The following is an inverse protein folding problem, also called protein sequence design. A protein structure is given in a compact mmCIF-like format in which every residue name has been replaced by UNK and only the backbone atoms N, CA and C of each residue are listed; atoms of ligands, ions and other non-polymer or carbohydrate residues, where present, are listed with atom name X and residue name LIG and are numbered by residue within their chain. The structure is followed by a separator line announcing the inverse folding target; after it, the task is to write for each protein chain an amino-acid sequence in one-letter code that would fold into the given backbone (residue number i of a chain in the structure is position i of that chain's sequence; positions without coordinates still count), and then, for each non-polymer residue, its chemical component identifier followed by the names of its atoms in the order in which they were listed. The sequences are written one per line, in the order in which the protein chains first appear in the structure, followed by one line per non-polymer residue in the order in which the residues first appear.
data_IF_613827598805
#
_entry.id   IF_613827598805
#
_cell.length_a   1.000
_cell.length_b   1.000
_cell.length_c   1.000
_cell.angle_alpha   90.00
_cell.angle_beta   90.00
_cell.angle_gamma   90.00
#
_symmetry.space_group_name_H-M   'P 1'
#
loop_
_entity.id
_entity.type
_entity.pdbx_description
1 polymer ?
#
# COMPACT_ATOMS: atom_id res chain seq x y z
N UNK A 1 -10.10 -40.28 -58.13
CA UNK A 1 -8.93 -41.10 -58.10
C UNK A 1 -7.80 -40.42 -58.27
N UNK A 2 -6.83 -40.68 -57.29
CA UNK A 2 -5.37 -40.89 -57.44
C UNK A 2 -4.74 -40.05 -58.73
N UNK A 3 -4.22 -39.19 -59.11
CA UNK A 3 -2.65 -38.56 -58.94
C UNK A 3 -2.52 -37.46 -59.39
N UNK A 4 -1.16 -36.69 -59.36
CA UNK A 4 0.25 -36.96 -58.20
C UNK A 4 0.85 -35.21 -57.64
N UNK A 5 1.35 -35.11 -57.15
CA UNK A 5 2.41 -34.67 -56.59
C UNK A 5 3.04 -33.76 -57.80
N UNK A 6 3.23 -32.48 -57.66
CA UNK A 6 4.97 -31.95 -57.79
C UNK A 6 5.61 -31.26 -56.46
N UNK A 7 6.48 -31.44 -56.45
CA UNK A 7 7.63 -31.18 -55.47
C UNK A 7 8.65 -29.99 -56.06
N UNK A 8 9.16 -28.80 -55.86
CA UNK A 8 10.56 -28.29 -56.21
C UNK A 8 11.36 -28.45 -55.61
N UNK A 9 12.30 -29.09 -55.64
CA UNK A 9 13.36 -28.94 -55.08
C UNK A 9 14.33 -27.80 -55.82
N UNK A 10 15.32 -26.65 -55.24
CA UNK A 10 16.21 -26.24 -55.78
C UNK A 10 17.32 -26.06 -54.42
N UNK A 11 18.27 -26.94 -54.75
CA UNK A 11 19.48 -26.83 -53.72
C UNK A 11 20.42 -25.65 -53.99
N UNK A 12 20.64 -24.89 -52.72
CA UNK A 12 21.62 -23.83 -52.99
C UNK A 12 22.97 -24.82 -52.46
N UNK A 13 24.30 -24.32 -52.80
CA UNK A 13 25.88 -24.86 -52.68
C UNK A 13 26.32 -24.15 -51.52
N UNK A 14 27.15 -25.56 -50.86
CA UNK A 14 27.73 -25.31 -50.04
C UNK A 14 29.06 -24.24 -50.36
N UNK A 15 29.27 -23.60 -49.75
CA UNK A 15 30.89 -22.72 -50.29
C UNK A 15 31.48 -22.57 -48.61
N UNK A 16 32.60 -23.41 -48.88
CA UNK A 16 32.97 -23.53 -47.36
C UNK A 16 34.25 -22.81 -47.32
N UNK A 17 34.10 -21.76 -46.27
CA UNK A 17 34.89 -19.89 -46.16
C UNK A 17 35.74 -21.09 -44.75
N UNK A 18 37.24 -21.64 -44.53
CA UNK A 18 37.40 -21.75 -43.56
C UNK A 18 37.91 -20.62 -42.53
N UNK A 19 37.61 -21.06 -41.35
CA UNK A 19 36.97 -19.92 -40.24
C UNK A 19 38.46 -20.75 -39.13
N UNK A 20 39.51 -19.82 -38.61
CA UNK A 20 40.14 -19.74 -38.26
C UNK A 20 40.16 -20.29 -36.28
N UNK A 21 40.81 -21.24 -35.89
CA UNK A 21 40.16 -22.02 -34.62
C UNK A 21 40.81 -20.24 -33.26
N UNK A 22 39.30 -19.89 -33.88
CA UNK A 22 39.23 -18.78 -32.16
C UNK A 22 39.17 -19.95 -31.16
N UNK A 23 39.88 -19.90 -29.74
CA UNK A 23 39.50 -20.53 -28.52
C UNK A 23 38.11 -20.40 -28.35
N UNK A 24 37.32 -21.85 -28.01
CA UNK A 24 36.15 -21.45 -27.01
C UNK A 24 36.08 -21.11 -25.93
N UNK A 25 35.45 -20.30 -25.62
CA UNK A 25 36.02 -19.78 -23.99
C UNK A 25 34.56 -21.08 -23.26
N UNK A 26 35.40 -21.77 -22.05
CA UNK A 26 34.58 -22.84 -21.70
C UNK A 26 33.93 -22.30 -21.22
N UNK A 27 32.33 -22.66 -21.66
CA UNK A 27 31.29 -22.55 -21.01
C UNK A 27 31.46 -22.33 -19.57
N UNK A 28 31.07 -21.08 -19.19
CA UNK A 28 31.07 -21.33 -17.35
C UNK A 28 29.78 -22.29 -16.82
N UNK A 29 30.06 -23.17 -16.10
CA UNK A 29 29.00 -24.18 -15.94
C UNK A 29 27.39 -23.72 -15.59
N UNK A 30 27.07 -23.50 -15.91
CA UNK A 30 25.01 -23.77 -15.74
C UNK A 30 24.68 -23.45 -14.40
N UNK A 31 25.62 -22.84 -13.31
CA UNK A 31 25.09 -22.84 -11.85
C UNK A 31 23.40 -22.70 -12.01
N UNK A 32 22.99 -23.94 -11.58
CA UNK A 32 21.56 -24.47 -11.16
C UNK A 32 20.93 -23.27 -10.39
N UNK A 33 20.35 -22.03 -10.69
CA UNK A 33 19.92 -21.09 -10.20
C UNK A 33 18.81 -21.77 -8.82
N UNK A 34 19.05 -21.48 -7.79
CA UNK A 34 17.84 -21.62 -6.56
C UNK A 34 16.47 -21.76 -6.61
N UNK A 35 15.36 -22.30 -6.60
CA UNK A 35 14.76 -22.17 -6.75
C UNK A 35 13.97 -21.66 -5.05
N UNK A 36 15.10 -21.45 -4.19
CA UNK A 36 14.97 -20.56 -2.94
C UNK A 36 15.53 -19.34 -2.81
N UNK A 37 15.52 -18.18 -2.37
CA UNK A 37 15.95 -17.51 -2.17
C UNK A 37 16.05 -17.02 -0.40
N UNK A 38 17.16 -16.64 0.67
CA UNK A 38 17.07 -16.69 1.88
C UNK A 38 16.20 -15.11 1.70
N UNK A 39 14.93 -15.20 2.90
CA UNK A 39 14.60 -13.70 3.10
C UNK A 39 14.49 -13.52 4.80
N UNK A 40 13.98 -12.75 5.63
CA UNK A 40 13.94 -12.38 6.71
C UNK A 40 12.25 -12.09 6.44
N UNK A 41 11.20 -12.51 8.07
CA UNK A 41 9.98 -12.31 8.27
C UNK A 41 9.87 -11.75 9.54
N UNK A 42 9.14 -10.41 9.26
CA UNK A 42 9.11 -9.67 10.38
C UNK A 42 7.38 -9.51 10.33
N UNK A 43 6.61 -9.30 11.48
CA UNK A 43 5.60 -8.67 11.53
C UNK A 43 4.96 -8.18 12.83
N UNK A 44 4.05 -7.09 13.20
CA UNK A 44 2.78 -6.72 13.87
C UNK A 44 2.57 -8.44 14.84
N UNK A 45 2.41 -7.86 16.58
CA UNK A 45 2.31 -8.50 17.12
C UNK A 45 0.94 -8.36 17.93
N UNK A 46 0.67 -7.21 17.69
CA UNK A 46 -0.54 -6.44 18.42
C UNK A 46 -1.49 -5.38 17.60
N UNK A 47 -2.35 -5.48 17.64
CA UNK A 47 -3.12 -4.20 16.72
C UNK A 47 -3.08 -3.00 17.11
N UNK A 48 -2.92 -2.32 16.22
CA UNK A 48 -2.49 -0.57 16.01
C UNK A 48 -3.40 -0.02 16.73
N UNK A 49 -3.54 0.59 17.62
CA UNK A 49 -4.37 1.43 18.58
C UNK A 49 -4.31 2.56 17.57
N UNK A 50 -5.59 3.27 17.37
CA UNK A 50 -5.61 4.74 17.44
C UNK A 50 -5.73 5.72 18.04
N UNK A 51 -5.32 6.54 18.12
CA UNK A 51 -4.84 8.03 18.66
C UNK A 51 -6.24 8.71 19.07
N UNK A 52 -7.03 8.30 18.90
CA UNK A 52 -8.34 8.96 18.88
C UNK A 52 -9.37 7.79 18.88
N UNK A 53 -10.76 7.52 19.91
CA UNK A 53 -12.00 6.26 19.78
C UNK A 53 -12.62 6.65 18.33
N UNK A 54 -12.69 5.31 18.46
CA UNK A 54 -13.88 5.35 16.58
C UNK A 54 -15.30 5.48 17.24
N UNK A 55 -16.00 6.85 16.13
CA UNK A 55 -17.46 6.76 16.44
C UNK A 55 -18.14 4.85 16.49
N UNK A 56 -19.37 5.00 17.46
CA UNK A 56 -19.67 3.73 17.26
C UNK A 56 -20.51 3.05 16.14
N UNK A 57 -20.81 4.44 15.46
CA UNK A 57 -21.82 4.11 14.25
C UNK A 57 -20.83 4.44 13.11
N UNK A 58 -20.55 5.47 12.81
CA UNK A 58 -19.79 5.46 11.49
C UNK A 58 -17.84 5.44 11.68
N UNK A 59 -17.50 4.87 12.88
CA UNK A 59 -16.34 4.19 12.60
C UNK A 59 -15.16 5.72 12.38
N UNK A 60 -14.21 6.08 11.72
CA UNK A 60 -13.39 6.97 11.65
C UNK A 60 -14.29 8.19 10.27
N UNK A 61 -15.35 7.70 9.77
CA UNK A 61 -16.46 8.93 9.10
C UNK A 61 -15.98 10.56 9.88
N UNK A 62 -15.41 11.44 9.54
CA UNK A 62 -15.98 12.95 9.38
C UNK A 62 -14.75 12.98 10.28
N UNK A 63 -13.12 11.96 10.53
CA UNK A 63 -12.62 12.37 11.35
C UNK A 63 -10.94 12.81 10.40
N UNK A 64 -9.58 13.39 11.16
CA UNK A 64 -8.99 13.76 10.31
C UNK A 64 -8.11 12.80 10.03
N UNK A 65 -7.02 13.13 9.17
CA UNK A 65 -6.03 11.90 8.50
C UNK A 65 -4.80 12.38 7.92
N UNK A 66 -3.95 12.58 7.88
CA UNK A 66 -2.60 12.38 8.14
C UNK A 66 -2.17 11.60 6.40
N UNK A 67 -2.10 12.07 5.65
CA UNK A 67 -1.64 11.54 4.56
C UNK A 67 0.32 10.99 4.10
N UNK A 68 0.81 12.08 5.26
CA UNK A 68 2.14 12.56 5.39
C UNK A 68 2.79 10.99 6.16
N UNK A 69 1.83 10.27 7.08
CA UNK A 69 2.55 9.20 8.19
C UNK A 69 2.76 8.00 6.70
N UNK A 70 1.52 7.03 6.99
CA UNK A 70 0.90 5.46 6.87
C UNK A 70 -0.05 5.82 5.72
N UNK A 71 -0.03 5.05 4.94
CA UNK A 71 -1.28 4.39 3.74
C UNK A 71 -2.35 3.39 4.40
N UNK A 72 -3.14 4.05 4.61
CA UNK A 72 -4.54 3.34 5.04
C UNK A 72 -4.60 2.74 6.68
N UNK A 73 -3.82 3.34 7.70
CA UNK A 73 -3.20 2.82 8.54
C UNK A 73 -3.95 3.91 9.77
N UNK A 74 -4.70 3.09 10.69
CA UNK A 74 -5.37 3.53 12.20
C UNK A 74 -3.98 4.78 12.84
N UNK A 75 -2.78 4.13 12.49
CA UNK A 75 -1.75 5.35 13.61
C UNK A 75 -2.08 6.59 12.43
N UNK A 76 -2.64 6.99 11.42
CA UNK A 76 -2.53 8.25 10.61
C UNK A 76 -3.92 8.77 10.71
N UNK A 77 -5.25 8.15 11.29
CA UNK A 77 -6.29 8.71 12.22
C UNK A 77 -5.63 9.85 13.19
N UNK A 78 -6.35 10.98 12.75
CA UNK A 78 -5.95 12.53 13.76
C UNK A 78 -7.58 12.72 14.23
N UNK A 79 -7.60 14.25 15.21
CA UNK A 79 -8.90 14.19 15.90
C UNK A 79 -10.26 14.39 14.64
N UNK A 80 -11.48 14.60 15.87
CA UNK A 80 -12.57 14.64 14.68
C UNK A 80 -12.89 15.96 14.19
N UNK A 81 -13.17 16.18 12.98
CA UNK A 81 -13.93 17.28 12.38
C UNK A 81 -15.00 17.39 12.04
N UNK A 82 -16.00 16.41 12.12
CA UNK A 82 -17.31 16.81 11.64
C UNK A 82 -18.11 15.62 12.25
N UNK A 83 -18.92 16.39 12.78
CA UNK A 83 -19.88 15.49 13.54
C UNK A 83 -21.00 15.03 12.65
N UNK A 84 -20.63 13.48 12.83
CA UNK A 84 -21.48 12.78 11.85
C UNK A 84 -22.67 12.70 11.67
N UNK A 85 -22.26 12.55 13.48
CA UNK A 85 -24.00 11.83 13.85
C UNK A 85 -25.12 13.25 14.05
N UNK A 86 -24.60 14.58 14.02
CA UNK A 86 -25.31 15.31 13.88
C UNK A 86 -25.37 15.69 12.11
N UNK A 87 -24.79 15.43 11.50
CA UNK A 87 -24.76 15.35 9.91
C UNK A 87 -26.15 14.58 9.55
N UNK A 88 -26.09 13.20 10.14
CA UNK A 88 -26.67 12.56 9.43
C UNK A 88 -28.35 12.36 10.25
N UNK A 89 -28.33 13.15 11.62
CA UNK A 89 -29.81 13.76 12.48
C UNK A 89 -30.33 14.61 11.26
N UNK A 90 -29.62 15.70 10.80
CA UNK A 90 -30.54 16.61 10.01
C UNK A 90 -31.56 16.39 9.04
N UNK A 91 -31.91 14.96 8.75
CA UNK A 91 -32.21 14.63 7.68
C UNK A 91 -32.82 15.07 6.43
N UNK A 92 -31.59 16.02 5.66
CA UNK A 92 -31.74 17.22 4.62
C UNK A 92 -30.48 16.26 4.33
N UNK A 93 -29.64 16.10 4.85
CA UNK A 93 -28.12 15.64 4.71
C UNK A 93 -28.26 14.11 5.31
N UNK A 94 -27.54 12.95 4.94
CA UNK A 94 -28.10 11.56 5.23
C UNK A 94 -26.31 11.43 4.89
N UNK A 95 -25.56 10.23 5.69
CA UNK A 95 -24.79 8.95 4.73
C UNK A 95 -24.90 7.92 4.30
N UNK A 96 -24.14 7.92 3.14
CA UNK A 96 -24.18 7.01 2.42
C UNK A 96 -23.91 5.68 2.52
N UNK A 97 -24.52 4.88 3.12
CA UNK A 97 -24.48 3.76 3.25
C UNK A 97 -24.47 2.15 3.32
N UNK A 98 -23.12 1.68 2.15
CA UNK A 98 -23.37 0.74 1.18
C UNK A 98 -22.69 -0.95 2.59
N UNK A 99 -23.48 -1.84 2.29
CA UNK A 99 -23.42 -3.13 3.21
C UNK A 99 -23.14 -4.44 2.54
N UNK A 100 -22.44 -5.08 2.37
CA UNK A 100 -21.95 -6.25 1.63
C UNK A 100 -20.23 -6.34 1.48
N UNK A 101 -20.27 -7.67 1.78
CA UNK A 101 -19.23 -8.20 2.07
C UNK A 101 -17.88 -8.57 0.57
N UNK A 102 -17.48 -7.58 0.57
CA UNK A 102 -16.09 -8.39 -1.16
C UNK A 102 -14.73 -8.18 -0.12
N UNK A 103 -14.25 -9.52 -0.46
CA UNK A 103 -13.13 -9.75 -0.40
C UNK A 103 -12.27 -9.61 -1.61
N UNK A 104 -10.29 -9.01 -1.97
CA UNK A 104 -9.69 -9.12 -2.51
C UNK A 104 -7.99 -8.51 -2.30
N UNK A 105 -7.56 -8.24 -3.26
CA UNK A 105 -6.25 -7.93 -2.84
C UNK A 105 -5.73 -6.84 -3.75
N UNK A 106 -4.81 -5.94 -3.25
CA UNK A 106 -4.10 -5.24 -4.05
C UNK A 106 -2.43 -5.47 -4.29
N UNK A 107 -1.51 -5.63 -5.39
CA UNK A 107 0.01 -5.68 -5.08
C UNK A 107 0.34 -4.83 -6.06
N UNK A 108 1.00 -4.44 -5.49
CA UNK A 108 1.94 -2.53 -5.99
C UNK A 108 3.30 -2.96 -5.64
N UNK A 109 4.13 -3.18 -6.99
CA UNK A 109 5.66 -3.14 -6.95
C UNK A 109 5.99 -1.63 -7.40
N UNK A 110 7.40 -1.62 -6.91
CA UNK A 110 7.69 -0.24 -6.94
C UNK A 110 9.59 -0.35 -6.80
N UNK A 111 10.11 0.67 -7.88
CA UNK A 111 11.40 0.09 -8.07
C UNK A 111 12.62 1.10 -7.37
N UNK A 112 11.88 2.13 -5.64
CA UNK A 112 12.77 2.67 -5.09
C UNK A 112 11.26 2.99 -4.20
N UNK A 113 11.99 3.50 -2.52
CA UNK A 113 10.95 4.24 -2.17
C UNK A 113 9.87 5.37 -2.88
N UNK A 114 10.35 5.75 -3.44
CA UNK A 114 10.04 7.78 -3.91
C UNK A 114 8.68 6.87 -4.86
N UNK A 115 9.24 5.67 -5.74
CA UNK A 115 8.60 5.25 -6.62
C UNK A 115 7.14 4.52 -5.94
N UNK A 116 7.08 3.48 -4.59
CA UNK A 116 5.96 3.02 -4.22
C UNK A 116 5.17 4.48 -3.09
N UNK A 117 5.88 5.66 -3.00
CA UNK A 117 5.02 6.72 -2.28
C UNK A 117 4.40 7.50 -3.32
N UNK A 118 5.14 7.28 -4.54
CA UNK A 118 4.03 7.88 -5.97
C UNK A 118 2.80 6.76 -6.20
N UNK A 119 3.48 5.65 -6.10
CA UNK A 119 1.98 4.88 -6.29
C UNK A 119 1.00 4.76 -5.68
N UNK A 120 1.28 5.00 -4.15
CA UNK A 120 0.33 5.29 -3.23
C UNK A 120 -0.08 6.62 -3.29
N UNK A 121 0.15 7.77 -3.24
CA UNK A 121 0.11 8.91 -3.34
C UNK A 121 -1.32 9.12 -4.48
N UNK A 122 -0.81 8.28 -6.16
CA UNK A 122 -1.89 8.63 -7.14
C UNK A 122 -3.16 7.37 -6.42
N UNK A 123 -3.19 7.04 -5.79
CA UNK A 123 -4.32 5.80 -5.26
C UNK A 123 -5.46 7.19 -4.82
N UNK A 124 -5.48 8.54 -4.37
CA UNK A 124 -6.65 9.02 -4.41
C UNK A 124 -5.85 10.25 -5.38
N UNK A 125 -7.65 11.06 -5.28
CA UNK A 125 -7.14 12.31 -5.68
C UNK A 125 -6.75 13.53 -5.75
N UNK A 126 -7.38 13.43 -4.00
CA UNK A 126 -6.38 14.49 -2.79
C UNK A 126 -4.98 14.27 -3.06
N UNK A 127 -4.75 13.36 -2.87
CA UNK A 127 -3.11 13.58 -2.97
C UNK A 127 -2.18 13.06 -4.29
N UNK A 128 -2.64 13.09 -5.32
CA UNK A 128 -2.07 12.55 -7.05
C UNK A 128 -0.64 13.47 -6.80
N UNK A 129 0.54 13.25 -7.13
CA UNK A 129 1.43 13.64 -7.67
C UNK A 129 2.62 14.04 -6.28
N UNK A 130 1.78 14.11 -4.78
CA UNK A 130 2.52 14.58 -4.04
C UNK A 130 3.23 13.53 -3.21
N UNK A 131 3.33 12.18 -3.47
CA UNK A 131 4.83 11.20 -3.26
C UNK A 131 4.67 11.23 -1.35
N UNK A 132 3.68 10.69 -1.03
CA UNK A 132 3.23 10.78 0.38
C UNK A 132 3.23 9.47 1.24
N UNK A 133 2.88 9.21 2.28
CA UNK A 133 2.62 7.76 3.04
C UNK A 133 3.81 7.24 3.05
N UNK A 134 4.88 8.16 3.30
CA UNK A 134 6.33 7.52 3.38
C UNK A 134 6.63 6.52 4.57
N UNK A 135 5.93 7.00 5.67
CA UNK A 135 5.86 6.06 7.18
C UNK A 135 5.69 4.86 6.67
N UNK A 136 4.71 4.16 5.84
CA UNK A 136 4.27 3.01 5.05
C UNK A 136 5.80 1.93 5.05
N UNK A 137 6.77 2.66 4.84
CA UNK A 137 8.23 2.35 4.25
C UNK A 137 9.16 2.31 5.40
N UNK A 138 9.19 3.94 5.88
CA UNK A 138 10.46 4.67 7.12
C UNK A 138 10.22 3.37 8.08
N UNK A 139 9.36 3.33 8.99
CA UNK A 139 9.04 2.84 10.51
C UNK A 139 8.75 1.20 10.17
N UNK A 140 9.19 0.77 8.91
CA UNK A 140 8.77 -0.77 8.66
C UNK A 140 9.87 -1.26 8.84
N UNK A 141 11.00 -1.01 8.33
CA UNK A 141 12.43 -1.39 8.06
C UNK A 141 13.56 -0.19 8.72
N UNK A 142 13.69 -0.01 10.18
CA UNK A 142 14.30 0.73 10.74
C UNK A 142 15.72 0.67 10.85
N UNK A 143 16.19 -0.62 10.83
CA UNK A 143 18.00 -1.00 10.44
C UNK A 143 18.13 -0.44 8.79
N UNK A 144 17.55 -0.09 8.14
CA UNK A 144 17.71 0.25 6.63
C UNK A 144 17.49 1.84 6.76
N UNK A 145 18.40 2.30 5.55
CA UNK A 145 17.55 3.70 5.22
C UNK A 145 16.83 3.26 3.92
N UNK A 146 15.59 3.15 4.36
CA UNK A 146 14.32 2.60 3.36
C UNK A 146 14.74 4.06 1.95
N UNK A 147 15.49 5.25 2.03
CA UNK A 147 14.84 5.86 0.87
C UNK A 147 16.33 5.91 0.05
N UNK A 148 17.21 4.97 0.13
CA UNK A 148 18.28 4.09 -0.26
C UNK A 148 18.23 3.75 -2.02
N UNK A 149 18.81 4.34 -3.12
CA UNK A 149 18.19 3.68 -4.70
C UNK A 149 18.87 2.18 -4.77
N UNK A 150 19.42 1.44 -3.53
CA UNK A 150 19.44 0.42 -3.69
C UNK A 150 18.66 -0.58 -3.76
N UNK A 151 17.89 -0.53 -2.51
CA UNK A 151 16.42 -0.90 -1.94
C UNK A 151 15.12 -0.97 -3.41
N UNK A 152 14.70 -1.86 -3.51
CA UNK A 152 13.23 -2.16 -4.27
C UNK A 152 12.02 -2.23 -3.11
N UNK A 153 11.20 -2.44 -3.19
CA UNK A 153 9.83 -2.42 -2.66
C UNK A 153 8.55 -3.17 -3.19
N UNK A 154 7.83 -4.03 -2.19
CA UNK A 154 6.59 -3.87 -2.11
C UNK A 154 5.33 -3.99 -1.48
N UNK A 155 4.46 -3.86 -1.78
CA UNK A 155 2.95 -3.20 -0.73
C UNK A 155 1.90 -4.28 -1.75
N UNK A 156 1.88 -5.68 -0.71
CA UNK A 156 0.62 -5.98 -1.05
C UNK A 156 -0.36 -6.41 0.24
N UNK A 157 -1.77 -6.09 -0.05
CA UNK A 157 -2.90 -5.63 0.65
C UNK A 157 -3.88 -6.65 0.65
N UNK A 158 -4.04 -7.66 1.33
CA UNK A 158 -5.42 -8.34 1.39
C UNK A 158 -6.60 -7.95 2.23
N UNK A 159 -7.86 -7.77 1.78
CA UNK A 159 -8.57 -7.14 2.46
C UNK A 159 -10.08 -7.73 2.26
N UNK A 160 -10.80 -7.56 3.38
CA UNK A 160 -12.36 -7.73 3.51
C UNK A 160 -13.29 -6.57 3.39
N UNK A 161 -13.54 -6.10 2.86
CA UNK A 161 -14.59 -4.75 2.94
C UNK A 161 -15.97 -5.24 3.45
N UNK A 162 -16.52 -5.03 5.00
CA UNK A 162 -18.06 -5.53 4.70
C UNK A 162 -19.28 -3.95 4.91
N UNK A 163 -18.18 -2.62 5.23
CA UNK A 163 -19.08 -1.56 4.93
C UNK A 163 -18.15 -0.93 4.29
N UNK A 164 -18.75 0.37 3.81
CA UNK A 164 -18.78 1.74 2.82
C UNK A 164 -19.65 2.82 3.85
N UNK A 165 -19.18 3.58 4.68
CA UNK A 165 -19.61 4.67 5.05
C UNK A 165 -19.04 6.16 4.04
N UNK A 166 -19.97 7.10 3.82
CA UNK A 166 -19.74 7.98 2.74
C UNK A 166 -20.40 9.42 3.09
N UNK A 167 -20.30 10.74 3.21
CA UNK A 167 -20.45 12.07 3.09
C UNK A 167 -20.12 12.92 2.21
N UNK A 168 -21.08 13.91 1.71
CA UNK A 168 -21.08 14.41 0.57
C UNK A 168 -20.42 15.83 1.16
N UNK A 169 -19.37 15.90 1.18
CA UNK A 169 -18.28 17.27 1.38
C UNK A 169 -18.67 18.43 0.34
N UNK A 170 -19.67 19.30 0.51
CA UNK A 170 -20.23 20.29 -0.11
C UNK A 170 -19.41 21.30 1.11
N UNK A 171 -19.72 22.81 0.82
CA UNK A 171 -19.74 23.81 1.94
C UNK A 171 -20.61 23.70 3.48
N UNK A 172 -21.60 22.82 3.01
CA UNK A 172 -22.64 23.12 3.93
C UNK A 172 -22.43 22.33 4.96
N UNK A 173 -21.68 21.08 4.95
CA UNK A 173 -20.77 20.32 6.26
C UNK A 173 -20.33 20.52 7.16
N UNK A 174 -20.22 22.16 7.08
CA UNK A 174 -19.08 22.87 7.65
C UNK A 174 -20.36 23.80 9.26
N UNK A 175 -21.82 23.48 9.01
CA UNK A 175 -22.41 23.60 9.49
C UNK A 175 -22.08 22.17 10.68
N UNK A 176 -22.03 21.12 10.67
CA UNK A 176 -21.60 20.41 11.15
C UNK A 176 -20.24 19.79 12.28
N UNK A 177 -19.25 20.88 11.94
CA UNK A 177 -18.69 20.82 12.61
C UNK A 177 -18.28 20.28 13.87
N UNK A 178 -17.28 19.53 14.71
CA UNK A 178 -17.37 19.30 15.88
C UNK A 178 -16.83 20.76 17.08
N UNK A 179 -17.47 20.76 17.96
CA UNK A 179 -17.18 21.84 19.06
C UNK A 179 -15.72 22.24 19.25
N UNK A 180 -15.37 20.98 19.09
CA UNK A 180 -13.30 21.13 19.48
C UNK A 180 -13.04 21.68 18.39
N UNK A 181 -13.46 21.41 17.32
CA UNK A 181 -12.91 21.84 15.75
C UNK A 181 -13.06 22.74 15.62
N UNK A 182 -13.94 23.77 15.54
CA UNK A 182 -14.83 25.10 15.93
C UNK A 182 -13.86 26.22 16.39
N UNK A 183 -13.83 25.82 17.78
CA UNK A 183 -12.92 26.61 18.67
C UNK A 183 -11.10 26.69 18.02
N UNK A 184 -10.64 25.01 17.90
CA UNK A 184 -9.53 25.17 17.72
C UNK A 184 -9.34 26.15 16.56
N UNK A 185 -9.73 26.57 14.99
CA UNK A 185 -9.56 26.74 14.34
C UNK A 185 -9.64 28.40 14.85
N UNK A 186 -9.60 29.38 15.73
CA UNK A 186 -10.01 30.31 16.22
C UNK A 186 -8.37 30.71 17.25
N UNK A 187 -8.48 29.47 18.10
CA UNK A 187 -7.18 29.91 18.57
C UNK A 187 -5.49 29.24 18.12
N UNK A 188 -5.92 27.93 17.47
CA UNK A 188 -4.50 27.55 17.16
C UNK A 188 -3.78 28.03 15.60
N UNK A 189 -2.50 27.93 15.40
CA UNK A 189 -1.74 27.99 14.11
C UNK A 189 -2.12 27.04 13.39
N UNK A 190 -1.73 27.25 11.73
CA UNK A 190 -2.14 26.33 11.05
C UNK A 190 -1.21 24.85 11.25
N UNK A 191 -0.08 24.92 12.04
CA UNK A 191 0.88 24.19 12.14
C UNK A 191 0.05 23.13 13.28
N UNK A 192 -0.28 24.05 14.26
CA UNK A 192 -1.30 23.20 15.38
C UNK A 192 -2.61 22.44 14.86
N UNK A 193 -3.33 23.20 14.28
CA UNK A 193 -4.19 22.74 13.60
C UNK A 193 -4.17 21.04 12.65
N UNK A 194 -3.08 21.24 11.90
CA UNK A 194 -2.34 20.48 10.83
C UNK A 194 -1.76 19.04 11.98
N UNK A 195 -1.24 19.72 12.88
CA UNK A 195 -0.51 18.52 14.04
C UNK A 195 -1.57 17.46 14.76
N UNK A 196 -2.73 18.13 14.89
CA UNK A 196 -4.36 17.55 15.52
C UNK A 196 -5.36 17.11 15.21
N UNK A 197 -5.36 17.72 13.93
CA UNK A 197 -6.12 17.06 12.99
C UNK A 197 -5.93 16.59 11.19
N UNK A 198 -4.79 17.11 11.36
CA UNK A 198 -4.19 15.88 10.19
C UNK A 198 -4.00 16.37 8.47
N UNK A 199 -4.36 16.34 7.71
CA UNK A 199 -3.51 17.11 6.85
C UNK A 199 -5.40 17.37 5.34
N UNK A 200 -5.95 15.94 5.58
CA UNK A 200 -7.12 15.90 5.40
C UNK A 200 -8.41 14.90 6.15
N UNK A 201 -9.70 15.00 6.20
CA UNK A 201 -10.74 14.84 6.34
C UNK A 201 -11.28 13.28 5.58
N UNK A 202 -11.63 11.94 6.43
CA UNK A 202 -12.16 11.33 5.94
C UNK A 202 -13.69 11.44 5.59
N UNK A 203 -13.60 10.93 4.17
CA UNK A 203 -15.27 11.17 3.34
C UNK A 203 -15.95 10.39 3.03
N UNK A 204 -15.10 9.03 2.46
CA UNK A 204 -15.59 7.97 1.57
C UNK A 204 -14.50 6.81 2.64
N UNK A 205 -15.20 6.02 3.29
CA UNK A 205 -13.96 5.02 3.80
C UNK A 205 -14.69 3.26 3.94
N UNK A 206 -13.91 2.67 3.76
CA UNK A 206 -14.17 1.18 3.78
C UNK A 206 -14.07 0.61 5.39
N UNK A 207 -14.96 0.05 5.75
CA UNK A 207 -14.75 -0.41 7.11
C UNK A 207 -15.08 -2.45 6.73
N UNK A 208 -13.77 -2.99 7.85
CA UNK A 208 -13.43 -3.92 7.25
C UNK A 208 -12.85 -4.62 7.93
N UNK A 209 -11.98 -6.25 7.21
CA UNK A 209 -10.50 -6.10 8.00
C UNK A 209 -9.39 -6.44 6.78
N UNK A 210 -8.16 -5.94 6.86
CA UNK A 210 -7.35 -5.86 5.97
C UNK A 210 -5.42 -7.06 6.85
N UNK A 211 -5.00 -7.41 5.79
CA UNK A 211 -3.79 -7.86 6.00
C UNK A 211 -2.73 -7.16 5.04
N UNK A 212 -1.79 -6.49 5.76
CA UNK A 212 -0.46 -5.61 4.62
C UNK A 212 0.70 -6.94 5.13
N UNK A 213 1.25 -6.71 3.63
CA UNK A 213 2.69 -7.16 3.80
C UNK A 213 3.47 -6.07 2.95
N UNK A 214 4.48 -5.76 3.57
CA UNK A 214 5.70 -4.20 2.78
C UNK A 214 6.51 -5.23 2.45
N UNK A 215 6.92 -5.11 1.52
CA UNK A 215 8.46 -6.25 0.46
C UNK A 215 9.36 -5.03 0.46
N UNK A 216 11.13 -5.39 1.15
CA UNK A 216 11.93 -4.67 0.61
C UNK A 216 12.96 -5.51 0.25
N UNK A 217 13.64 -5.52 -0.37
CA UNK A 217 15.05 -6.27 -1.11
C UNK A 217 15.86 -5.37 -1.46
N UNK A 218 16.93 -5.93 -2.21
CA UNK A 218 18.06 -4.97 -2.89
C UNK A 218 18.70 -6.03 -4.26
N UNK A 219 18.00 -4.84 -5.33
CA UNK A 219 18.06 -5.00 -6.29
C UNK A 219 19.42 -4.76 -7.32
N UNK A 220 19.66 -5.59 -8.57
CA UNK A 220 20.61 -4.92 -9.23
C UNK A 220 20.00 -3.03 -10.62
N UNK A 221 20.45 -2.38 -10.93
CA UNK A 221 19.99 -1.68 -11.06
C UNK A 221 19.80 -1.77 -13.27
N UNK A 222 18.42 -1.39 -13.28
CA UNK A 222 18.36 -1.65 -15.02
C UNK A 222 17.32 -2.23 -15.35
N UNK A 223 17.10 -1.96 -16.37
CA UNK A 223 15.51 -3.00 -17.28
C UNK A 223 14.83 -4.32 -17.10
N UNK A 224 16.00 -4.83 -16.23
CA UNK A 224 14.59 -6.04 -15.09
C UNK A 224 14.14 -5.72 -13.74
N UNK A 225 14.40 -4.60 -13.38
CA UNK A 225 14.66 -4.07 -11.86
C UNK A 225 12.87 -4.56 -11.52
N UNK A 226 11.72 -4.52 -12.46
CA UNK A 226 10.61 -4.30 -12.21
C UNK A 226 10.64 -5.94 -11.76
N UNK A 227 11.16 -6.67 -12.73
CA UNK A 227 10.59 -8.20 -12.81
C UNK A 227 11.22 -8.75 -11.46
N UNK A 228 12.68 -8.73 -11.29
CA UNK A 228 12.80 -8.71 -9.86
C UNK A 228 12.29 -8.31 -8.56
N UNK A 229 11.87 -7.59 -8.53
CA UNK A 229 10.49 -7.33 -7.36
C UNK A 229 9.62 -7.83 -7.92
N UNK A 230 8.73 -8.19 -8.77
CA UNK A 230 7.99 -9.08 -9.18
C UNK A 230 7.62 -10.54 -8.86
N UNK A 231 9.53 -11.20 -9.08
CA UNK A 231 9.91 -12.14 -8.40
C UNK A 231 10.29 -12.30 -6.67
N UNK A 232 10.43 -11.34 -6.00
CA UNK A 232 10.84 -11.35 -5.02
C UNK A 232 9.65 -11.49 -3.91
N UNK A 233 9.04 -10.44 -4.46
CA UNK A 233 7.55 -10.11 -4.09
C UNK A 233 6.68 -11.54 -4.00
N UNK A 234 6.42 -12.11 -5.05
CA UNK A 234 5.52 -13.12 -5.19
C UNK A 234 6.03 -14.49 -4.76
N UNK A 235 7.36 -14.99 -4.57
CA UNK A 235 7.82 -15.91 -3.49
C UNK A 235 7.08 -15.60 -2.05
N UNK A 236 8.17 -14.46 -1.98
CA UNK A 236 7.62 -14.40 -0.43
C UNK A 236 6.22 -14.17 0.19
N UNK A 237 5.40 -13.43 -0.44
CA UNK A 237 4.26 -13.79 -0.18
C UNK A 237 3.82 -15.70 -0.13
N UNK A 238 4.10 -15.94 -1.40
CA UNK A 238 3.63 -17.56 -1.37
C UNK A 238 4.16 -18.66 -0.34
N UNK A 239 5.31 -18.63 -0.65
CA UNK A 239 6.26 -19.00 0.72
C UNK A 239 6.12 -18.80 1.96
N UNK A 240 5.38 -17.57 2.36
CA UNK A 240 4.95 -17.63 3.82
C UNK A 240 3.25 -17.28 4.33
N UNK A 241 2.65 -17.23 3.07
CA UNK A 241 1.10 -17.06 3.83
C UNK A 241 0.33 -18.20 2.48
N UNK A 242 1.03 -18.76 1.77
CA UNK A 242 -0.04 -19.19 0.77
C UNK A 242 -0.77 -17.98 -0.17
N UNK A 243 -0.41 -17.02 -0.04
CA UNK A 243 -0.98 -15.44 -0.84
C UNK A 243 -0.85 -15.90 -2.14
N UNK A 244 -1.96 -15.08 -3.45
CA UNK A 244 -1.81 -15.26 -4.52
C UNK A 244 -1.36 -13.97 -4.81
N UNK A 245 -0.48 -13.88 -6.15
CA UNK A 245 -0.47 -12.95 -6.62
C UNK A 245 -0.67 -12.05 -7.78
N UNK A 246 -1.75 -13.22 -8.76
CA UNK A 246 -2.56 -13.20 -9.67
C UNK A 246 -1.68 -13.78 -10.95
N UNK A 247 -0.75 -14.43 -10.69
CA UNK A 247 0.73 -15.00 -11.72
C UNK A 247 0.20 -16.52 -11.33
N UNK A 248 0.48 -17.53 -12.07
CA UNK A 248 0.20 -18.98 -12.00
C UNK A 248 1.57 -19.62 -12.71
N UNK A 249 2.02 -18.97 -13.42
CA UNK A 249 3.41 -19.36 -14.12
C UNK A 249 4.87 -19.89 -12.91
N UNK A 250 5.49 -20.33 -13.45
CA UNK A 250 6.69 -20.73 -12.87
C UNK A 250 7.63 -19.58 -12.33
N UNK A 251 8.34 -19.16 -11.14
CA UNK A 251 8.89 -18.44 -10.98
C UNK A 251 10.17 -18.34 -12.13
N UNK A 252 10.43 -17.04 -12.43
CA UNK A 252 12.13 -16.96 -13.42
C UNK A 252 12.83 -17.17 -12.28
N UNK A 253 13.73 -17.74 -12.31
CA UNK A 253 14.59 -17.86 -11.24
C UNK A 253 15.76 -16.89 -11.37
N UNK A 254 16.07 -16.65 -12.77
CA UNK A 254 16.98 -15.44 -13.17
C UNK A 254 16.92 -14.10 -11.86
N UNK A 255 15.34 -13.36 -12.58
CA UNK A 255 15.26 -12.31 -11.88
C UNK A 255 14.46 -13.22 -10.34
N UNK A 256 14.66 -13.93 -9.49
CA UNK A 256 14.68 -14.36 -8.59
C UNK A 256 15.58 -13.98 -7.93
N UNK A 257 16.94 -14.87 -8.47
CA UNK A 257 18.14 -15.01 -7.72
C UNK A 257 18.65 -13.90 -7.74
N UNK A 258 18.95 -12.56 -8.66
CA UNK A 258 18.99 -11.49 -8.14
C UNK A 258 18.48 -10.52 -7.38
N UNK A 259 17.54 -10.97 -6.45
CA UNK A 259 16.96 -10.36 -5.25
C UNK A 259 17.96 -10.77 -4.22
N UNK A 260 18.33 -9.84 -3.07
CA UNK A 260 19.29 -10.00 -1.95
C UNK A 260 18.71 -9.06 -0.83
N UNK A 261 19.38 -9.43 0.25
CA UNK A 261 18.75 -9.02 1.60
C UNK A 261 17.51 -8.80 1.65
N UNK A 262 16.38 -9.67 0.96
CA UNK A 262 15.21 -9.68 1.02
C UNK A 262 14.53 -9.97 2.40
N UNK A 263 13.62 -9.07 2.65
CA UNK A 263 12.66 -9.02 4.13
C UNK A 263 11.34 -8.74 3.64
N UNK A 264 10.82 -9.24 4.37
CA UNK A 264 8.69 -8.99 4.47
C UNK A 264 8.61 -8.33 5.57
N UNK A 265 7.94 -6.87 6.31
CA UNK A 265 6.77 -7.15 7.37
C UNK A 265 5.37 -7.08 6.94
N UNK A 266 4.90 -8.01 7.89
CA UNK A 266 3.50 -8.27 7.60
C UNK A 266 2.57 -7.72 9.00
N UNK A 267 1.35 -6.35 9.00
CA UNK A 267 0.37 -6.45 9.50
C UNK A 267 -0.95 -6.79 9.52
N UNK A 268 -1.61 -6.80 10.47
CA UNK A 268 -3.17 -6.48 10.04
C UNK A 268 -4.13 -4.86 10.77
N UNK A 269 -5.15 -5.04 10.09
CA UNK A 269 -6.05 -3.96 10.76
C UNK A 269 -7.67 -4.84 10.55
N UNK A 270 -8.35 -5.12 11.70
CA UNK A 270 -9.52 -6.05 12.06
C UNK A 270 -9.50 -7.50 12.03
N UNK A 271 -10.26 -7.87 12.58
CA UNK A 271 -10.20 -9.41 12.97
C UNK A 271 -9.38 -9.66 14.46
N UNK A 272 -8.81 -10.67 14.41
CA UNK A 272 -7.62 -10.92 15.73
C UNK A 272 -6.51 -11.40 15.18
N UNK A 273 -5.67 -10.05 15.84
CA UNK A 273 -4.08 -10.44 15.05
C UNK A 273 -3.65 -11.49 16.00
N UNK A 274 -3.72 -12.16 17.17
CA UNK A 274 -3.56 -12.96 17.79
C UNK A 274 -3.65 -14.58 17.21
N UNK A 275 -4.51 -14.61 16.06
CA UNK A 275 -4.87 -15.74 15.03
C UNK A 275 -3.72 -16.11 14.10
N UNK A 276 -2.62 -14.76 14.01
CA UNK A 276 -1.73 -14.80 13.10
C UNK A 276 -0.37 -15.51 14.04
N UNK A 277 -0.21 -16.86 13.90
CA UNK A 277 0.38 -17.51 14.38
C UNK A 277 2.12 -17.67 13.52
N UNK A 278 2.76 -17.29 13.16
CA UNK A 278 4.40 -17.64 13.08
C UNK A 278 4.50 -18.97 13.49
N UNK A 279 5.15 -19.70 12.53
CA UNK A 279 5.47 -21.25 12.50
C UNK A 279 6.77 -21.64 12.02
N UNK A 280 8.24 -22.11 12.61
CA UNK A 280 9.10 -22.08 11.44
C UNK A 280 9.16 -24.00 11.07
N UNK A 281 8.66 -23.79 9.92
CA UNK A 281 8.97 -25.26 9.09
C UNK A 281 9.76 -25.27 8.15
N UNK A 282 10.59 -26.69 8.50
CA UNK A 282 11.54 -26.75 7.57
C UNK A 282 12.74 -25.05 7.25
N UNK A 283 12.88 -25.05 8.26
CA UNK A 283 13.74 -23.56 8.23
C UNK A 283 13.23 -22.23 7.85
N UNK A 284 11.90 -22.37 7.45
CA UNK A 284 11.26 -20.90 7.40
C UNK A 284 9.97 -20.78 7.80
N UNK A 285 9.48 -19.44 8.01
CA UNK A 285 8.64 -19.28 8.55
C UNK A 285 7.42 -19.07 8.11
N UNK A 286 6.31 -19.42 8.61
CA UNK A 286 4.40 -19.60 7.64
C UNK A 286 3.85 -18.85 8.72
N UNK A 287 3.12 -18.21 8.29
CA UNK A 287 1.77 -17.21 9.17
C UNK A 287 0.85 -18.13 8.09
N UNK A 288 -0.30 -18.87 8.84
CA UNK A 288 -1.38 -19.33 8.44
C UNK A 288 -2.20 -18.35 8.31
N UNK A 289 -3.08 -18.13 7.32
CA UNK A 289 -4.26 -16.92 7.36
C UNK A 289 -5.50 -17.00 8.14
N UNK A 290 -5.61 -18.74 8.05
CA UNK A 290 -7.21 -19.27 8.09
C UNK A 290 -7.87 -18.75 8.73
N UNK A 291 -7.49 -18.85 10.26
CA UNK A 291 -7.73 -18.63 11.60
C UNK A 291 -8.32 -17.13 12.03
N UNK A 292 -7.27 -15.82 11.21
CA UNK A 292 -7.64 -14.47 11.37
C UNK A 292 -8.45 -14.54 10.76
N UNK A 293 -8.71 -15.11 8.99
CA UNK A 293 -9.96 -14.60 8.25
C UNK A 293 -11.28 -15.28 8.61
N UNK A 294 -11.22 -16.81 9.16
CA UNK A 294 -12.33 -16.63 10.11
C UNK A 294 -12.64 -16.05 10.99
N UNK A 295 -11.86 -15.11 11.61
CA UNK A 295 -12.27 -14.16 12.79
C UNK A 295 -12.49 -12.79 12.44
N UNK A 296 -12.57 -12.39 10.95
CA UNK A 296 -13.09 -11.07 9.95
C UNK A 296 -14.45 -11.07 10.00
N UNK A 297 -15.21 -11.37 11.28
CA UNK A 297 -16.60 -10.69 11.58
C UNK A 297 -17.46 -9.00 11.80
N UNK A 298 -18.23 -9.34 11.39
CA UNK A 298 -18.78 -7.57 11.22
C UNK A 298 -18.31 -6.61 12.55
N UNK A 299 -18.49 -7.38 13.68
CA UNK A 299 -18.35 -6.75 14.60
C UNK A 299 -16.67 -6.41 15.46
N UNK A 300 -15.70 -6.70 14.59
CA UNK A 300 -14.64 -6.78 14.61
C UNK A 300 -14.22 -6.53 13.76
N UNK A 301 -15.25 -5.77 12.50
CA UNK A 301 -14.62 -4.47 11.34
C UNK A 301 -14.38 -2.86 12.53
N UNK A 302 -13.31 -2.21 11.30
CA UNK A 302 -13.15 -1.29 11.04
C UNK A 302 -12.48 -0.65 10.42
N UNK A 303 -12.20 0.60 10.24
CA UNK A 303 -11.51 1.60 9.12
C UNK A 303 -10.37 0.76 8.82
N UNK A 304 -10.08 0.50 6.94
CA UNK A 304 -9.40 -0.41 6.81
C UNK A 304 -8.55 0.37 5.59
N UNK A 305 -9.15 1.54 5.08
CA UNK A 305 -8.54 2.76 4.00
C UNK A 305 -9.74 3.54 3.81
N UNK A 306 -9.30 4.46 2.54
CA UNK A 306 -9.88 5.33 2.15
C UNK A 306 -10.52 4.87 0.84
N UNK A 307 -12.14 5.50 0.22
CA UNK A 307 -11.93 5.34 -1.22
C UNK A 307 -11.12 6.15 -2.01
N UNK A 308 -10.85 6.11 -3.26
CA UNK A 308 -10.19 7.09 -3.88
C UNK A 308 -10.63 8.58 -4.07
N UNK A 309 -11.70 9.23 -3.81
CA UNK A 309 -12.49 10.08 -3.21
C UNK A 309 -12.73 10.40 -1.67
N UNK A 310 -11.90 9.52 -0.93
CA UNK A 310 -12.26 9.45 0.49
C UNK A 310 -11.30 10.54 1.12
N UNK A 311 -10.67 11.30 0.89
CA UNK A 311 -9.78 12.42 1.12
C UNK A 311 -10.44 13.84 1.08
N UNK A 312 -10.75 14.80 2.15
CA UNK A 312 -11.08 16.28 1.57
C UNK A 312 -10.04 16.67 1.94
N UNK A 313 -9.53 18.11 1.77
CA UNK A 313 -7.77 18.77 2.24
C UNK A 313 -8.82 19.84 3.52
N UNK A 314 -8.19 19.19 4.63
CA UNK A 314 -8.39 20.26 6.12
C UNK A 314 -9.35 21.55 5.75
N UNK A 315 -8.51 22.44 4.91
CA UNK A 315 -8.70 23.72 4.76
C UNK A 315 -10.05 24.06 4.05
N UNK A 316 -10.70 22.96 3.57
CA UNK A 316 -12.16 22.61 2.73
C UNK A 316 -13.19 23.21 4.14
N UNK A 317 -13.20 22.83 5.35
CA UNK A 317 -13.54 22.64 6.64
C UNK A 317 -14.05 23.95 7.40
N UNK A 318 -12.84 24.71 6.59
CA UNK A 318 -12.77 26.29 7.57
C UNK A 318 -13.28 27.51 6.96
N UNK A 319 -14.49 27.98 7.33
CA UNK A 319 -15.32 29.22 6.60
C UNK A 319 -14.59 30.41 6.74
N UNK A 320 -13.79 30.41 7.64
CA UNK A 320 -12.76 32.23 8.12
C UNK A 320 -12.04 31.99 6.74
N UNK A 321 -11.73 33.25 5.47
CA UNK A 321 -10.63 32.72 4.32
C UNK A 321 -9.38 33.49 4.50
N UNK A 322 -9.60 34.27 5.86
CA UNK A 322 -7.99 34.29 6.18
C UNK A 322 -7.24 32.76 6.79
N UNK A 323 -7.96 32.41 7.74
CA UNK A 323 -7.26 31.09 8.85
C UNK A 323 -7.41 29.53 7.62
N UNK A 324 -8.34 30.20 6.37
CA UNK A 324 -7.94 29.06 5.44
C UNK A 324 -7.22 29.08 4.25
N UNK A 325 -6.95 29.98 4.52
CA UNK A 325 -5.46 30.28 3.68
C UNK A 325 -4.04 30.01 4.26
N UNK A 326 -4.12 30.92 5.38
CA UNK A 326 -2.54 30.13 6.04
C UNK A 326 -3.46 28.74 6.54
N UNK A 327 -3.79 27.66 6.25
CA UNK A 327 -3.55 26.47 6.56
C UNK A 327 -3.47 25.97 5.45
N UNK A 328 -4.04 26.53 4.46
CA UNK A 328 -3.64 25.87 3.02
C UNK A 328 -2.02 26.08 2.53
N UNK A 329 -1.68 27.19 2.69
CA UNK A 329 -0.66 27.59 2.68
C UNK A 329 0.38 26.94 3.32
N UNK A 330 0.26 26.77 4.76
CA UNK A 330 0.92 25.73 5.74
C UNK A 330 0.97 24.00 4.86
N UNK A 331 -0.14 23.71 4.46
CA UNK A 331 -0.04 22.74 4.25
C UNK A 331 0.53 21.94 2.65
N UNK A 332 0.22 23.33 1.81
CA UNK A 332 1.25 23.12 0.40
C UNK A 332 2.62 22.92 0.76
N UNK A 333 3.57 23.37 2.15
CA UNK A 333 4.76 23.54 2.40
C UNK A 333 5.08 22.23 3.11
N UNK A 334 4.31 21.55 4.14
CA UNK A 334 3.72 20.68 4.70
C UNK A 334 4.28 19.64 3.78
N UNK A 335 3.45 19.18 2.68
CA UNK A 335 3.77 18.88 2.04
C UNK A 335 5.17 18.24 0.99
N UNK A 336 5.87 19.22 0.44
CA UNK A 336 7.24 18.93 0.24
C UNK A 336 8.21 19.32 0.83
N UNK A 337 7.45 19.38 2.31
CA UNK A 337 8.77 19.16 3.21
C UNK A 337 8.77 17.42 3.72
N UNK A 338 7.75 16.60 3.57
CA UNK A 338 7.30 15.31 3.64
C UNK A 338 7.32 14.59 2.22
N UNK A 339 7.51 15.27 1.25
CA UNK A 339 7.22 13.85 0.11
C UNK A 339 8.50 13.38 0.07
N UNK A 340 8.74 12.25 0.02
CA UNK A 340 9.77 10.86 -0.34
C UNK A 340 10.68 10.90 -1.28
N UNK A 341 11.86 11.66 -1.38
CA UNK A 341 12.96 11.87 -2.00
C UNK A 341 14.23 10.36 -1.52
N UNK A 342 14.87 10.50 -2.52
CA UNK A 342 16.11 9.08 -2.41
C UNK A 342 17.22 9.33 -2.45
N UNK A 343 17.62 9.17 -1.06
CA UNK A 343 19.01 8.92 -1.20
C UNK A 343 20.01 8.36 -1.66
N UNK A 344 21.52 8.54 -1.66
CA UNK A 344 22.46 8.03 -2.56
C UNK A 344 22.50 6.41 -1.44
#
# INVERSE_FOLDING_TARGET
MKRTILALALMATLAACKKNSEEIPNPVPEEKLSPNIPFTVKGAKQDVKPLYPASETFNFLGFGYDVTDKFNDLSSVRANVVDISAYDADRKYNVVFIRGTQSSWRTTQAESAFDLSTKLSNSYDATKGLKLFGNTINQVFPETDATNKKYVYGHYSYYIIWKIYKFYNDQSVNKFLTADFKRDITLLSAQELVNKYGTHVLTNIKIGSKFDVVYQAEAPQGGRRDNIIMEGLRYTLKRTFGLPTGYLDDPNLRDLNDNTSAQIYYSSTGGDISKLKPETINNRVVVNLNNWVASTIEDKTTFIGASDDGFAPLYNFIDDAVKKAEVKAYLDQYYVAKAVKLTN
#
